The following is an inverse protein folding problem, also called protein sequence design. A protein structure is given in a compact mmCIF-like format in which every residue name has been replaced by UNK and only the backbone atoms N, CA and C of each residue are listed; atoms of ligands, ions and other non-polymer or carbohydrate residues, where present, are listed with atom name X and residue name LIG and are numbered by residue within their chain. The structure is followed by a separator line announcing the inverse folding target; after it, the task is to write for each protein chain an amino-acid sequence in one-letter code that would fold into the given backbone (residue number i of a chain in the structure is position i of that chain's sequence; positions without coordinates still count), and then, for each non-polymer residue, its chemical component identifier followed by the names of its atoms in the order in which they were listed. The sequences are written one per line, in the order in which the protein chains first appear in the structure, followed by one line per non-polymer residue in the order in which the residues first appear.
data_IF_175671453212
#
_entry.id   IF_175671453212
#
_cell.length_a   1.000
_cell.length_b   1.000
_cell.length_c   1.000
_cell.angle_alpha   90.00
_cell.angle_beta   90.00
_cell.angle_gamma   90.00
#
_symmetry.space_group_name_H-M   'P 1'
#
loop_
_entity.id
_entity.type
_entity.pdbx_description
1 polymer ?
#
# COMPACT_ATOMS: atom_id res chain seq x y z
N UNK A 1 -48.59 -19.10 -20.02
CA UNK A 1 -48.09 -18.73 -19.16
C UNK A 1 -46.39 -19.12 -19.90
N UNK A 2 -46.36 -19.69 -21.24
CA UNK A 2 -45.39 -19.93 -21.70
C UNK A 2 -44.31 -19.43 -22.26
N UNK A 3 -44.35 -18.11 -23.15
CA UNK A 3 -44.16 -16.95 -23.71
C UNK A 3 -43.19 -16.32 -22.47
N UNK A 4 -43.35 -15.96 -21.27
CA UNK A 4 -42.13 -15.31 -20.28
C UNK A 4 -41.19 -16.03 -19.81
N UNK A 5 -40.96 -17.82 -19.88
CA UNK A 5 -40.31 -18.51 -19.71
C UNK A 5 -38.74 -18.52 -20.69
N UNK A 6 -39.25 -18.28 -22.10
CA UNK A 6 -38.34 -18.10 -23.38
C UNK A 6 -38.03 -17.67 -23.31
N UNK A 7 -38.50 -16.32 -23.21
CA UNK A 7 -37.79 -14.62 -23.29
C UNK A 7 -36.65 -14.55 -22.10
N UNK A 8 -37.13 -14.93 -21.10
CA UNK A 8 -36.15 -14.85 -19.73
C UNK A 8 -35.22 -15.61 -20.25
N UNK A 9 -34.89 -16.80 -20.72
CA UNK A 9 -33.91 -18.00 -21.48
C UNK A 9 -33.15 -17.00 -22.28
N UNK A 10 -33.46 -16.34 -23.28
CA UNK A 10 -32.75 -15.67 -23.96
C UNK A 10 -31.68 -14.59 -23.26
N UNK A 11 -32.84 -13.82 -22.43
CA UNK A 11 -31.69 -12.80 -21.77
C UNK A 11 -30.68 -13.65 -20.93
N UNK A 12 -31.00 -14.53 -20.22
CA UNK A 12 -29.89 -15.07 -19.57
C UNK A 12 -28.83 -16.01 -20.45
N UNK A 13 -29.37 -16.44 -21.38
CA UNK A 13 -28.03 -16.96 -22.38
C UNK A 13 -26.81 -15.83 -22.24
N UNK A 14 -27.48 -14.51 -23.24
CA UNK A 14 -25.95 -13.23 -23.07
C UNK A 14 -25.39 -13.17 -21.91
N UNK A 15 -26.35 -13.40 -21.32
CA UNK A 15 -25.54 -13.08 -19.74
C UNK A 15 -24.38 -14.31 -19.51
N UNK A 16 -24.68 -15.45 -19.49
CA UNK A 16 -24.27 -16.48 -19.40
C UNK A 16 -22.80 -16.70 -20.75
N UNK A 17 -23.02 -15.99 -21.60
CA UNK A 17 -22.08 -16.26 -22.61
C UNK A 17 -21.30 -15.24 -22.50
N UNK A 18 -21.18 -14.36 -21.86
CA UNK A 18 -20.39 -13.16 -21.31
C UNK A 18 -19.81 -13.18 -20.22
N UNK A 19 -20.26 -14.22 -18.68
CA UNK A 19 -19.74 -14.59 -18.47
C UNK A 19 -18.48 -15.58 -18.30
N UNK A 20 -19.23 -16.15 -19.64
CA UNK A 20 -18.04 -17.50 -20.19
C UNK A 20 -16.33 -16.90 -20.77
N UNK A 21 -16.81 -15.82 -22.01
CA UNK A 21 -16.18 -15.72 -22.13
C UNK A 21 -15.28 -15.08 -21.22
N UNK A 22 -15.52 -14.19 -20.13
CA UNK A 22 -14.80 -13.43 -18.91
C UNK A 22 -13.81 -14.25 -17.79
N UNK A 23 -14.67 -15.60 -18.20
CA UNK A 23 -14.24 -16.86 -17.00
C UNK A 23 -13.40 -17.56 -17.61
N UNK A 24 -13.59 -18.01 -18.51
CA UNK A 24 -13.05 -19.37 -19.43
C UNK A 24 -12.09 -19.39 -20.78
N UNK A 25 -12.02 -17.85 -20.65
CA UNK A 25 -11.24 -17.62 -22.25
C UNK A 25 -10.07 -16.69 -22.23
N UNK A 26 -9.13 -16.61 -23.10
CA UNK A 26 -8.19 -15.72 -22.73
C UNK A 26 -7.21 -15.78 -24.06
N UNK A 27 -6.16 -15.16 -24.70
CA UNK A 27 -5.45 -15.14 -25.53
C UNK A 27 -4.94 -16.86 -26.36
N UNK A 28 -4.50 -17.31 -25.15
CA UNK A 28 -3.97 -18.62 -25.30
C UNK A 28 -5.07 -19.76 -24.90
N UNK A 29 -5.99 -19.76 -24.21
CA UNK A 29 -7.06 -20.33 -24.44
C UNK A 29 -8.54 -19.94 -25.15
N UNK A 30 -8.72 -20.38 -26.23
CA UNK A 30 -9.87 -19.55 -27.22
C UNK A 30 -10.71 -20.71 -26.52
N UNK A 31 -12.29 -20.57 -27.10
CA UNK A 31 -12.85 -21.58 -27.06
C UNK A 31 -13.32 -21.56 -28.27
N UNK A 32 -14.10 -22.47 -28.55
CA UNK A 32 -14.89 -23.23 -29.96
C UNK A 32 -16.79 -22.77 -29.31
N UNK A 33 -17.28 -22.60 -30.78
CA UNK A 33 -19.01 -22.14 -30.17
C UNK A 33 -19.47 -23.59 -29.67
N UNK A 34 -18.54 -24.51 -29.86
CA UNK A 34 -19.19 -25.98 -29.09
C UNK A 34 -18.97 -26.18 -27.99
N UNK A 35 -17.90 -25.46 -27.92
CA UNK A 35 -17.83 -25.22 -25.92
C UNK A 35 -18.76 -24.38 -25.08
N UNK A 36 -19.20 -23.50 -25.87
CA UNK A 36 -20.18 -22.33 -25.49
C UNK A 36 -21.14 -23.08 -25.19
N UNK A 37 -22.22 -23.65 -26.30
CA UNK A 37 -22.81 -24.45 -26.17
C UNK A 37 -23.24 -25.79 -25.14
N UNK A 38 -22.18 -26.14 -25.00
CA UNK A 38 -22.20 -27.03 -23.63
C UNK A 38 -22.11 -26.51 -22.48
N UNK A 39 -21.51 -25.63 -22.32
CA UNK A 39 -21.18 -24.55 -21.67
C UNK A 39 -22.61 -24.01 -20.90
N UNK A 40 -23.63 -23.92 -21.99
CA UNK A 40 -25.16 -23.24 -22.48
C UNK A 40 -25.82 -24.27 -21.51
N UNK A 41 -25.93 -25.15 -22.22
CA UNK A 41 -26.52 -26.97 -22.11
C UNK A 41 -26.27 -27.08 -20.27
N UNK A 42 -25.14 -27.26 -19.88
CA UNK A 42 -25.07 -26.84 -18.33
C UNK A 42 -25.75 -25.87 -17.42
N UNK A 43 -26.26 -24.92 -17.66
CA UNK A 43 -26.96 -24.36 -17.00
C UNK A 43 -28.37 -24.08 -17.77
N UNK A 44 -28.73 -25.58 -17.88
CA UNK A 44 -29.84 -25.18 -18.52
C UNK A 44 -30.68 -24.66 -20.17
N UNK A 45 -29.64 -23.85 -20.45
CA UNK A 45 -29.98 -23.28 -21.71
C UNK A 45 -29.83 -23.89 -23.04
N UNK A 46 -30.69 -24.19 -23.69
CA UNK A 46 -30.35 -24.91 -25.04
C UNK A 46 -30.29 -23.70 -26.17
N UNK A 47 -28.64 -23.51 -27.17
CA UNK A 47 -28.76 -22.80 -28.04
C UNK A 47 -27.97 -23.69 -29.12
N UNK A 48 -28.57 -22.98 -30.48
CA UNK A 48 -27.95 -23.15 -31.88
C UNK A 48 -26.63 -22.38 -32.47
N UNK A 49 -25.97 -23.30 -33.11
CA UNK A 49 -24.74 -22.55 -33.39
C UNK A 49 -24.54 -21.03 -34.03
N UNK A 50 -25.93 -21.13 -34.75
CA UNK A 50 -26.02 -19.48 -35.33
C UNK A 50 -26.79 -18.97 -34.62
N UNK A 51 -27.24 -18.81 -33.59
CA UNK A 51 -27.96 -17.85 -32.15
C UNK A 51 -26.52 -17.62 -31.77
N UNK A 52 -25.63 -18.86 -31.06
CA UNK A 52 -24.57 -18.14 -30.93
C UNK A 52 -23.46 -16.79 -31.65
N UNK A 53 -23.26 -16.91 -32.87
CA UNK A 53 -22.64 -16.06 -33.40
C UNK A 53 -23.55 -14.89 -33.29
N UNK A 54 -24.85 -14.70 -33.55
CA UNK A 54 -26.10 -13.67 -33.11
C UNK A 54 -25.71 -12.90 -31.53
N UNK A 55 -25.37 -13.67 -30.83
CA UNK A 55 -24.85 -13.78 -29.71
C UNK A 55 -23.58 -12.49 -29.40
N UNK A 56 -22.49 -13.10 -29.95
CA UNK A 56 -21.08 -12.57 -29.75
C UNK A 56 -21.41 -11.18 -30.47
N UNK A 57 -21.56 -11.15 -31.80
CA UNK A 57 -21.90 -9.46 -32.31
C UNK A 57 -22.48 -8.64 -31.35
N UNK A 58 -23.87 -9.22 -30.64
CA UNK A 58 -24.51 -8.23 -29.86
C UNK A 58 -23.23 -8.34 -28.56
N UNK A 59 -22.27 -9.15 -27.97
CA UNK A 59 -21.36 -8.26 -26.81
C UNK A 59 -20.31 -7.81 -27.20
N UNK A 60 -19.85 -7.83 -28.54
CA UNK A 60 -19.20 -6.99 -29.30
C UNK A 60 -19.57 -5.66 -29.14
N UNK A 61 -21.17 -5.58 -30.04
CA UNK A 61 -21.12 -3.96 -29.96
C UNK A 61 -21.49 -3.62 -28.58
N UNK A 62 -21.92 -4.42 -27.60
CA UNK A 62 -22.07 -4.43 -26.13
C UNK A 62 -20.83 -3.38 -25.55
N UNK A 63 -19.55 -3.56 -26.10
CA UNK A 63 -18.52 -3.32 -26.05
C UNK A 63 -17.27 -3.98 -25.43
N UNK A 64 -17.71 -5.50 -25.84
CA UNK A 64 -16.59 -6.92 -24.85
C UNK A 64 -15.95 -6.44 -26.68
N UNK A 65 -14.71 -6.83 -25.98
CA UNK A 65 -13.75 -7.28 -26.80
C UNK A 65 -13.74 -8.36 -27.53
N UNK A 66 -14.73 -9.07 -28.25
CA UNK A 66 -14.31 -10.59 -28.70
C UNK A 66 -13.32 -10.61 -29.73
N UNK A 67 -12.54 -11.04 -29.84
CA UNK A 67 -11.90 -11.58 -30.67
C UNK A 67 -11.89 -13.12 -30.92
N UNK A 68 -11.29 -13.48 -32.47
CA UNK A 68 -11.94 -14.70 -33.20
C UNK A 68 -10.36 -15.16 -33.63
N UNK A 69 -9.94 -16.24 -33.27
CA UNK A 69 -8.31 -16.92 -33.58
C UNK A 69 -8.59 -18.05 -34.77
N UNK A 70 -8.26 -18.03 -35.71
CA UNK A 70 -7.94 -19.56 -36.59
C UNK A 70 -6.86 -20.31 -36.29
N UNK A 71 -6.88 -21.19 -35.90
CA UNK A 71 -6.28 -22.40 -35.29
C UNK A 71 -6.24 -23.73 -35.76
N UNK A 72 -5.99 -24.93 -35.62
CA UNK A 72 -6.70 -26.02 -35.93
C UNK A 72 -8.02 -26.30 -35.62
N UNK A 73 -8.40 -25.26 -35.28
CA UNK A 73 -10.18 -25.11 -34.77
C UNK A 73 -10.12 -23.67 -34.27
N UNK A 74 -11.58 -23.06 -35.26
CA UNK A 74 -12.08 -21.80 -34.75
C UNK A 74 -12.26 -21.51 -33.39
N UNK A 75 -11.68 -20.61 -32.64
CA UNK A 75 -12.22 -20.12 -31.40
C UNK A 75 -12.53 -18.86 -31.23
N UNK A 76 -13.11 -18.54 -30.07
CA UNK A 76 -13.28 -16.89 -29.46
C UNK A 76 -12.76 -16.67 -27.94
N UNK A 77 -12.40 -15.59 -27.59
CA UNK A 77 -12.08 -15.33 -26.85
C UNK A 77 -11.86 -14.15 -26.05
N UNK A 78 -12.34 -13.34 -24.81
CA UNK A 78 -12.02 -12.01 -24.38
C UNK A 78 -10.52 -11.51 -24.36
N UNK A 79 -10.32 -10.52 -25.41
CA UNK A 79 -9.32 -9.88 -26.06
C UNK A 79 -8.84 -8.75 -24.35
N UNK A 80 -9.06 -7.95 -24.71
CA UNK A 80 -8.72 -6.65 -24.02
C UNK A 80 -9.81 -6.93 -22.13
N UNK A 81 -8.89 -6.73 -21.17
CA UNK A 81 -9.70 -6.95 -20.00
C UNK A 81 -9.78 -5.42 -19.63
N UNK A 82 -10.05 -4.78 -18.22
CA UNK A 82 -9.70 -3.85 -17.05
C UNK A 82 -8.57 -4.20 -16.63
N UNK A 83 -8.13 -4.89 -16.07
CA UNK A 83 -6.62 -5.25 -15.86
C UNK A 83 -6.18 -6.22 -16.72
N UNK A 84 -4.49 -5.97 -17.09
CA UNK A 84 -3.61 -7.06 -17.98
C UNK A 84 -3.27 -7.77 -17.04
N UNK A 85 -2.29 -9.02 -17.34
CA UNK A 85 -2.10 -10.50 -16.10
C UNK A 85 -0.90 -9.88 -15.75
N UNK A 86 -0.20 -9.20 -16.11
CA UNK A 86 0.97 -8.07 -15.35
C UNK A 86 0.94 -7.35 -14.37
N UNK A 87 -0.46 -6.57 -14.65
CA UNK A 87 -1.05 -5.76 -13.31
C UNK A 87 -1.51 -6.84 -12.64
N UNK A 88 -2.64 -7.32 -12.81
CA UNK A 88 -2.85 -8.13 -11.64
C UNK A 88 -1.61 -8.74 -10.80
N UNK A 89 -0.68 -9.47 -11.80
CA UNK A 89 0.30 -9.54 -10.85
C UNK A 89 1.04 -8.52 -9.60
N UNK A 90 1.40 -7.68 -10.50
CA UNK A 90 1.82 -6.96 -9.50
C UNK A 90 1.06 -6.39 -7.88
N UNK A 91 -0.59 -5.99 -8.11
CA UNK A 91 -1.51 -5.95 -7.79
C UNK A 91 -1.53 -7.05 -6.35
N UNK A 92 -1.17 -8.10 -6.57
CA UNK A 92 -1.37 -9.87 -5.74
C UNK A 92 0.28 -9.80 -5.43
N UNK A 93 1.10 -9.44 -5.99
CA UNK A 93 2.63 -8.87 -4.96
C UNK A 93 2.55 -7.79 -3.53
N UNK A 94 1.81 -6.64 -4.19
CA UNK A 94 1.58 -5.67 -3.19
C UNK A 94 0.53 -6.07 -1.65
N UNK A 95 -0.70 -6.77 -2.25
CA UNK A 95 -1.27 -7.34 -1.37
C UNK A 95 -0.15 -8.68 -0.71
N UNK A 96 0.99 -9.27 -1.05
CA UNK A 96 1.04 -10.23 -0.16
C UNK A 96 2.13 -9.81 0.35
N UNK A 97 2.83 -8.56 0.40
CA UNK A 97 3.78 -7.83 0.54
C UNK A 97 3.30 -7.28 1.86
N UNK A 98 2.02 -6.69 1.67
CA UNK A 98 1.31 -5.43 2.37
C UNK A 98 1.62 -6.51 4.30
N UNK A 99 2.25 -5.66 5.25
CA UNK A 99 2.21 -5.83 6.44
C UNK A 99 1.43 -5.32 6.89
N UNK A 100 0.53 -4.98 6.56
CA UNK A 100 -0.93 -3.99 6.77
C UNK A 100 -2.31 -5.25 7.03
N UNK A 101 -2.29 -5.83 6.05
CA UNK A 101 -3.15 -7.05 5.87
C UNK A 101 -2.79 -8.42 6.97
N UNK A 102 -4.14 -8.89 7.36
CA UNK A 102 -3.73 -10.17 8.10
C UNK A 102 -3.68 -11.48 6.55
N UNK A 103 -3.22 -12.20 7.50
CA UNK A 103 -3.05 -13.19 5.91
C UNK A 103 -4.29 -13.48 5.62
N UNK A 104 -5.80 -13.92 6.52
CA UNK A 104 -7.33 -14.39 5.74
C UNK A 104 -7.41 -12.81 5.06
N UNK A 105 -7.27 -11.79 5.04
CA UNK A 105 -7.17 -10.40 4.54
C UNK A 105 -7.02 -10.76 2.74
N UNK A 106 -5.33 -10.87 3.02
CA UNK A 106 -4.87 -10.99 1.66
C UNK A 106 -5.32 -11.47 0.98
N UNK A 107 -5.60 -13.00 1.82
CA UNK A 107 -5.95 -14.40 0.78
C UNK A 107 -7.43 -14.08 -0.08
N UNK A 108 -8.20 -13.41 0.59
CA UNK A 108 -10.04 -13.04 0.14
C UNK A 108 -9.21 -11.80 -0.30
N UNK A 109 -8.79 -10.81 -0.35
CA UNK A 109 -8.41 -9.74 -1.94
C UNK A 109 -7.99 -10.77 -2.74
N UNK A 110 -6.88 -11.39 -2.46
CA UNK A 110 -6.64 -12.01 -4.12
C UNK A 110 -7.60 -13.37 -4.67
N UNK A 111 -7.76 -13.89 -3.98
CA UNK A 111 -9.45 -14.10 -4.39
C UNK A 111 -10.17 -13.24 -5.14
N UNK A 112 -10.27 -12.46 -4.71
CA UNK A 112 -11.39 -11.10 -5.67
C UNK A 112 -10.47 -10.95 -6.77
N UNK A 113 -9.00 -10.40 -6.70
CA UNK A 113 -8.30 -10.20 -7.59
C UNK A 113 -8.32 -10.93 -8.89
N UNK A 114 -8.09 -12.48 -8.59
CA UNK A 114 -8.07 -13.42 -9.73
C UNK A 114 -9.59 -13.54 -10.09
N UNK A 115 -10.66 -13.05 -9.68
CA UNK A 115 -11.97 -12.85 -10.72
C UNK A 115 -11.95 -11.92 -11.54
N UNK A 116 -11.31 -10.57 -11.95
CA UNK A 116 -10.75 -10.53 -12.52
C UNK A 116 -9.85 -10.46 -14.43
N UNK A 117 -9.72 -11.76 -14.24
CA UNK A 117 -8.72 -12.37 -15.06
C UNK A 117 -9.50 -14.02 -15.47
N UNK A 118 -9.42 -14.48 -16.18
CA UNK A 118 -9.64 -16.01 -17.13
C UNK A 118 -8.89 -17.32 -15.80
N UNK A 119 -9.85 -17.77 -15.59
CA UNK A 119 -9.90 -19.01 -14.87
C UNK A 119 -7.79 -19.42 -14.87
N UNK A 120 -7.95 -20.06 -16.42
CA UNK A 120 -6.22 -20.30 -16.65
C UNK A 120 -5.40 -19.32 -16.08
N UNK A 121 -5.25 -18.05 -16.52
CA UNK A 121 -4.49 -16.72 -16.30
C UNK A 121 -4.81 -16.95 -14.40
N UNK A 122 -5.80 -16.97 -13.96
CA UNK A 122 -5.80 -17.12 -12.20
C UNK A 122 -5.02 -17.92 -11.81
N UNK A 123 -4.76 -18.94 -12.74
CA UNK A 123 -4.05 -20.28 -11.34
C UNK A 123 -2.70 -19.78 -11.72
N UNK A 124 -2.46 -19.13 -12.85
CA UNK A 124 -0.46 -18.67 -12.97
C UNK A 124 -0.42 -17.33 -11.91
N UNK A 125 -1.28 -17.05 -11.19
CA UNK A 125 -1.04 -15.79 -10.27
C UNK A 125 -1.53 -15.87 -9.04
N UNK A 126 -0.96 -17.79 -8.65
CA UNK A 126 -1.40 -18.46 -7.27
C UNK A 126 0.41 -18.77 -6.85
N UNK A 127 1.40 -17.52 -7.74
CA UNK A 127 2.75 -17.89 -6.83
C UNK A 127 2.57 -17.46 -5.55
N UNK A 128 3.57 -18.29 -5.45
CA UNK A 128 4.44 -17.74 -3.52
C UNK A 128 5.48 -16.63 -3.67
N UNK A 129 4.73 -15.09 -3.15
CA UNK A 129 5.76 -14.32 -3.24
C UNK A 129 6.19 -14.74 -2.04
N UNK A 130 7.47 -15.01 -2.04
CA UNK A 130 8.52 -15.11 -0.47
C UNK A 130 8.43 -13.68 -0.14
N UNK A 131 7.65 -13.57 0.85
CA UNK A 131 8.11 -12.28 1.22
C UNK A 131 8.45 -12.89 2.90
N UNK A 132 9.87 -12.18 2.73
CA UNK A 132 10.31 -12.13 3.95
C UNK A 132 9.88 -11.91 5.01
N UNK A 133 10.01 -12.96 6.18
CA UNK A 133 9.51 -12.71 7.88
C UNK A 133 9.25 -11.04 8.33
N UNK A 134 8.00 -10.74 7.57
CA UNK A 134 7.67 -9.46 8.21
C UNK A 134 6.12 -9.85 8.83
N UNK A 135 6.73 -9.09 9.98
CA UNK A 135 5.72 -9.38 11.32
C UNK A 135 4.55 -8.60 10.89
N UNK A 136 3.66 -9.34 10.12
CA UNK A 136 1.77 -9.16 9.78
C UNK A 136 1.20 -9.02 11.13
N UNK A 137 0.22 -7.45 10.69
CA UNK A 137 -0.72 -7.41 11.87
C UNK A 137 -1.54 -8.20 12.30
N UNK A 138 -2.01 -8.58 13.46
CA UNK A 138 -2.97 -9.37 13.34
C UNK A 138 -4.75 -8.65 13.81
N UNK A 139 -4.65 -7.35 14.02
CA UNK A 139 -5.69 -6.41 14.16
C UNK A 139 -6.32 -5.68 12.59
N UNK A 140 -7.79 -6.43 12.60
CA UNK A 140 -8.52 -6.95 11.47
C UNK A 140 -9.15 -5.46 11.51
N UNK A 141 -8.84 -4.95 12.81
CA UNK A 141 -9.45 -3.30 12.72
C UNK A 141 -8.96 -2.36 11.91
N UNK A 142 -7.66 -2.21 12.32
CA UNK A 142 -6.68 -1.39 11.20
C UNK A 142 -7.07 -0.95 9.87
N UNK A 143 -8.38 -2.10 8.87
CA UNK A 143 -8.58 -1.85 7.94
C UNK A 143 -9.89 -1.03 7.99
N UNK A 144 -10.70 -0.75 8.83
CA UNK A 144 -11.74 0.17 9.42
C UNK A 144 -11.36 1.33 9.69
N UNK A 145 -10.29 1.45 10.71
CA UNK A 145 -9.67 2.28 11.07
C UNK A 145 -9.19 3.10 10.10
N UNK A 146 -8.40 2.77 8.92
CA UNK A 146 -8.04 3.09 7.58
C UNK A 146 -8.96 4.05 6.57
N UNK A 147 -10.44 3.06 6.56
CA UNK A 147 -11.44 3.51 5.99
C UNK A 147 -12.04 4.66 7.12
N UNK A 148 -12.25 5.02 8.15
CA UNK A 148 -12.76 5.78 8.52
C UNK A 148 -12.15 7.18 8.80
N UNK A 149 -10.83 7.45 8.91
CA UNK A 149 -9.62 7.87 8.67
C UNK A 149 -9.79 9.16 7.73
N UNK A 150 -9.70 8.12 6.48
CA UNK A 150 -10.16 8.72 5.14
C UNK A 150 -11.83 9.40 4.99
N UNK A 151 -12.60 8.91 5.12
CA UNK A 151 -14.08 9.66 5.69
C UNK A 151 -13.36 10.98 5.89
N UNK A 152 -13.07 10.98 7.18
CA UNK A 152 -13.31 12.15 7.92
C UNK A 152 -11.89 12.94 7.81
N UNK A 153 -10.79 13.23 6.86
CA UNK A 153 -10.31 14.11 5.64
C UNK A 153 -11.06 14.36 4.70
N UNK A 154 -11.71 13.43 3.59
CA UNK A 154 -12.46 13.96 2.90
C UNK A 154 -13.54 14.93 3.34
N UNK A 155 -14.24 14.49 4.28
CA UNK A 155 -15.25 15.18 4.80
C UNK A 155 -15.08 16.23 5.56
N UNK A 156 -13.70 16.37 6.04
CA UNK A 156 -13.00 17.74 6.84
C UNK A 156 -13.83 17.52 8.11
N UNK A 157 -13.86 16.37 8.93
CA UNK A 157 -14.52 16.02 10.40
C UNK A 157 -12.65 15.89 11.54
N UNK A 158 -13.55 16.19 12.38
CA UNK A 158 -12.28 15.73 13.24
C UNK A 158 -12.50 14.47 13.42
N UNK A 159 -11.43 13.56 14.39
CA UNK A 159 -11.54 12.32 14.73
C UNK A 159 -11.26 12.11 16.61
N UNK A 160 -12.20 11.18 17.31
CA UNK A 160 -11.55 10.69 18.58
C UNK A 160 -11.13 9.58 18.10
N UNK A 161 -9.54 9.35 19.15
CA UNK A 161 -9.60 7.37 19.25
C UNK A 161 -8.98 7.58 20.93
N UNK A 162 -8.76 6.27 21.24
CA UNK A 162 -7.59 5.88 22.35
C UNK A 162 -6.50 5.76 21.92
N UNK A 163 -5.21 5.92 21.83
CA UNK A 163 -4.06 5.55 21.70
C UNK A 163 -3.04 4.98 22.85
N UNK A 164 -2.35 3.71 22.95
CA UNK A 164 -1.96 3.32 23.52
C UNK A 164 -0.28 2.84 22.93
N UNK A 165 0.55 2.57 23.85
CA UNK A 165 1.81 1.58 23.63
C UNK A 165 1.87 0.54 24.87
N UNK A 166 2.66 0.00 23.50
CA UNK A 166 2.76 -1.96 24.28
C UNK A 166 3.59 -2.29 25.46
N UNK A 167 3.19 -2.10 26.45
CA UNK A 167 3.71 -2.86 27.77
C UNK A 167 4.86 -3.77 27.61
N UNK A 168 6.22 -4.02 28.19
CA UNK A 168 6.97 -5.23 28.39
C UNK A 168 6.67 -6.41 28.19
N UNK A 169 5.38 -6.66 29.21
CA UNK A 169 4.55 -8.27 29.11
C UNK A 169 3.38 -8.23 28.01
N UNK A 170 3.63 -7.35 27.17
CA UNK A 170 2.71 -7.37 25.92
C UNK A 170 1.34 -7.04 26.18
N UNK A 171 1.32 -6.24 27.02
CA UNK A 171 -0.40 -5.44 27.16
C UNK A 171 -0.38 -3.90 26.45
N UNK A 172 -1.32 -3.34 26.98
CA UNK A 172 -1.22 -2.19 26.18
C UNK A 172 -1.72 -1.09 27.66
N UNK A 173 -0.73 -0.24 27.14
CA UNK A 173 -0.79 1.55 28.25
C UNK A 173 -1.20 2.10 27.49
N UNK A 174 -2.94 2.28 27.71
CA UNK A 174 -3.02 3.62 27.15
C UNK A 174 -2.66 5.51 27.56
N UNK A 175 -2.19 5.63 26.62
CA UNK A 175 -1.62 7.13 26.98
C UNK A 175 -3.07 8.03 28.03
N UNK A 176 -2.14 9.04 28.47
CA UNK A 176 -3.66 9.95 28.93
C UNK A 176 -4.47 9.20 29.93
N UNK A 177 -4.53 8.39 30.73
CA UNK A 177 -5.37 7.21 30.99
C UNK A 177 -6.06 6.55 30.12
N UNK A 178 -6.29 6.68 29.22
CA UNK A 178 -7.34 6.39 28.44
C UNK A 178 -8.19 7.32 28.02
N UNK A 179 -8.15 8.88 28.14
CA UNK A 179 -8.99 9.68 27.87
C UNK A 179 -8.59 9.58 26.47
N UNK A 180 -9.98 9.83 25.22
CA UNK A 180 -9.92 9.76 23.61
C UNK A 180 -8.82 11.35 23.52
N UNK A 181 -8.05 10.92 22.63
CA UNK A 181 -7.92 11.92 21.86
C UNK A 181 -9.00 12.59 21.03
N UNK A 182 -8.77 13.66 20.68
CA UNK A 182 -9.34 14.31 19.62
C UNK A 182 -8.78 15.36 18.97
N UNK A 183 -8.60 14.87 17.15
CA UNK A 183 -7.80 15.66 16.64
C UNK A 183 -8.39 15.99 14.99
N UNK A 184 -7.70 16.53 14.40
CA UNK A 184 -7.75 17.31 13.13
C UNK A 184 -7.24 16.37 12.04
N UNK A 185 -8.06 15.21 11.04
CA UNK A 185 -6.97 14.53 10.56
C UNK A 185 -6.73 15.78 9.22
N UNK A 186 -5.37 15.30 8.80
CA UNK A 186 -4.96 16.08 7.26
C UNK A 186 -4.39 15.17 6.17
N UNK A 187 -3.78 13.80 6.79
CA UNK A 187 -3.23 12.78 5.77
C UNK A 187 -3.14 11.58 6.69
N UNK A 188 -3.29 10.77 5.39
CA UNK A 188 -2.48 9.19 5.60
C UNK A 188 -1.61 8.81 4.91
N UNK A 189 -0.43 8.82 5.48
CA UNK A 189 1.22 8.61 4.92
C UNK A 189 1.60 7.16 5.72
N UNK A 190 1.88 6.04 3.85
CA UNK A 190 2.33 5.04 4.63
C UNK A 190 3.93 4.82 4.41
N UNK A 191 4.48 4.36 5.21
CA UNK A 191 6.25 3.82 5.09
C UNK A 191 6.17 1.97 5.94
N UNK A 192 6.30 2.00 7.23
CA UNK A 192 6.57 0.81 7.80
C UNK A 192 5.21 0.43 8.07
N UNK A 193 4.44 1.07 8.57
CA UNK A 193 3.23 1.39 9.31
C UNK A 193 2.42 2.66 8.26
N UNK A 194 1.00 2.68 8.88
CA UNK A 194 0.43 3.58 8.29
C UNK A 194 0.31 4.25 9.73
N UNK A 195 0.15 6.04 9.32
CA UNK A 195 0.15 6.88 10.36
C UNK A 195 -0.77 7.99 9.65
N UNK A 196 -1.24 7.93 10.98
CA UNK A 196 -2.17 10.04 10.35
C UNK A 196 -1.18 11.12 10.77
N UNK A 197 -1.45 12.20 10.49
CA UNK A 197 -0.77 13.22 9.99
C UNK A 197 -2.09 14.03 10.50
N UNK A 198 -2.14 14.89 11.61
CA UNK A 198 -2.78 15.51 12.38
C UNK A 198 -2.52 16.78 12.64
N UNK A 199 -3.27 17.84 12.38
CA UNK A 199 -3.12 19.06 12.87
C UNK A 199 -3.47 19.56 14.38
N UNK A 200 -2.72 19.94 14.83
CA UNK A 200 -2.44 20.92 16.33
C UNK A 200 -2.44 21.38 16.35
N UNK A 201 -4.14 22.54 16.22
CA UNK A 201 -3.99 24.23 16.71
C UNK A 201 -2.95 24.58 17.69
N UNK A 202 -3.16 24.10 18.44
CA UNK A 202 -2.07 24.43 20.38
C UNK A 202 -1.03 24.78 20.21
N UNK A 203 -0.40 23.85 19.47
CA UNK A 203 1.42 24.15 19.13
C UNK A 203 1.25 24.54 18.22
N UNK A 204 0.28 24.94 16.94
CA UNK A 204 0.68 25.19 15.43
C UNK A 204 1.42 24.52 14.77
N UNK A 205 1.53 22.80 14.86
CA UNK A 205 2.07 21.99 14.21
C UNK A 205 1.37 20.61 14.20
N UNK A 206 2.12 19.68 13.46
CA UNK A 206 1.49 18.31 13.36
C UNK A 206 2.00 17.75 13.99
N UNK A 207 0.98 16.20 14.19
CA UNK A 207 1.39 14.84 15.03
C UNK A 207 1.18 13.70 14.38
N UNK A 208 1.86 13.04 14.85
CA UNK A 208 1.81 11.70 14.00
C UNK A 208 1.24 10.62 15.01
N UNK A 209 0.63 9.49 14.57
CA UNK A 209 -0.01 8.49 14.98
C UNK A 209 0.12 7.74 14.33
N UNK A 210 0.55 6.45 14.59
CA UNK A 210 0.53 5.21 14.39
C UNK A 210 -1.10 4.82 14.62
N UNK A 211 -1.79 4.27 13.26
CA UNK A 211 -2.64 4.08 13.02
C UNK A 211 -3.41 2.41 13.84
N UNK A 212 -2.18 1.40 13.56
CA UNK A 212 -2.22 0.04 14.49
C UNK A 212 -2.10 0.46 16.17
N UNK A 213 -2.27 1.72 16.78
CA UNK A 213 -2.41 1.80 17.94
C UNK A 213 -3.22 3.10 18.45
N UNK A 214 -4.32 3.09 17.27
CA UNK A 214 -5.53 3.84 17.40
C UNK A 214 -6.74 2.88 17.80
N UNK A 215 -7.43 2.76 19.03
CA UNK A 215 -8.84 1.76 19.25
C UNK A 215 -9.74 2.87 19.66
N UNK A 216 -10.71 2.42 19.28
CA UNK A 216 -12.26 3.25 19.53
C UNK A 216 -12.28 4.25 18.29
N UNK A 217 -11.59 4.50 17.66
CA UNK A 217 -11.51 5.39 16.37
C UNK A 217 -13.03 5.74 15.99
N UNK A 218 -13.28 6.96 16.38
CA UNK A 218 -14.93 7.57 15.67
C UNK A 218 -14.65 8.94 14.93
N UNK A 219 -15.46 9.04 13.79
CA UNK A 219 -15.41 10.15 12.90
C UNK A 219 -16.62 10.97 13.45
N UNK A 220 -16.35 12.27 13.85
CA UNK A 220 -17.44 13.05 15.17
C UNK A 220 -18.09 13.97 13.60
N UNK A 221 -18.91 14.28 14.18
CA UNK A 221 -20.12 15.59 13.30
C UNK A 221 -18.86 17.20 13.63
N UNK A 222 -17.70 16.93 14.22
CA UNK A 222 -17.48 18.40 14.65
C UNK A 222 -16.43 18.99 13.17
N UNK A 223 -16.97 19.86 12.56
CA UNK A 223 -15.78 20.39 11.14
C UNK A 223 -14.24 20.10 12.17
N UNK A 224 -13.62 19.56 11.12
CA UNK A 224 -12.04 20.01 10.78
C UNK A 224 -11.59 21.23 11.68
N UNK A 225 -10.96 21.07 12.56
CA UNK A 225 -10.01 23.24 12.37
C UNK A 225 -9.26 23.83 11.25
N UNK A 226 -9.57 24.71 11.04
CA UNK A 226 -8.61 25.75 9.63
C UNK A 226 -7.32 25.03 9.68
N UNK A 227 -6.92 24.32 8.61
CA UNK A 227 -5.24 24.65 8.06
C UNK A 227 -4.13 25.41 7.98
N UNK A 228 -3.68 25.43 8.42
CA UNK A 228 -2.40 26.57 8.06
C UNK A 228 -2.19 26.60 6.34
N UNK A 229 -2.48 27.73 5.72
CA UNK A 229 -2.70 27.89 3.79
C UNK A 229 -1.25 27.41 3.07
N UNK A 230 -0.32 27.12 4.20
CA UNK A 230 0.99 26.96 2.91
C UNK A 230 1.49 25.31 3.05
N UNK A 231 0.52 24.44 3.84
CA UNK A 231 0.96 23.05 4.42
C UNK A 231 0.52 21.95 2.67
N UNK A 232 2.22 22.19 2.25
CA UNK A 232 2.20 21.04 1.30
C UNK A 232 3.02 19.61 2.21
N UNK A 233 1.68 18.28 2.03
CA UNK A 233 2.14 17.45 2.68
C UNK A 233 3.29 16.52 2.02
N UNK A 234 3.34 16.36 0.28
CA UNK A 234 4.74 16.29 -0.27
C UNK A 234 6.23 16.23 0.02
N UNK A 235 6.33 17.64 0.11
CA UNK A 235 7.65 18.33 0.94
C UNK A 235 7.14 18.21 2.41
N UNK A 236 6.31 17.72 3.53
CA UNK A 236 6.47 17.52 4.69
C UNK A 236 6.52 16.06 4.52
N UNK A 237 6.30 14.90 4.23
CA UNK A 237 6.50 13.62 4.42
C UNK A 237 8.13 13.59 3.66
N UNK A 238 8.50 14.33 2.71
CA UNK A 238 10.07 14.04 2.37
C UNK A 238 11.20 14.74 3.29
N UNK A 239 10.87 15.08 4.38
CA UNK A 239 11.60 15.25 5.29
C UNK A 239 11.57 14.79 6.48
N UNK A 240 10.72 13.66 6.85
CA UNK A 240 10.30 12.44 7.81
C UNK A 240 10.86 11.49 7.91
N UNK A 241 11.60 11.46 9.18
CA UNK A 241 12.80 10.07 9.11
C UNK A 241 11.51 9.13 9.65
N UNK A 242 10.82 7.63 9.13
CA UNK A 242 10.17 6.88 9.80
C UNK A 242 9.23 7.36 11.02
N UNK A 243 8.32 8.35 10.27
CA UNK A 243 7.34 9.26 10.99
C UNK A 243 7.51 9.58 12.16
N UNK A 244 9.07 9.91 12.65
CA UNK A 244 9.21 10.35 13.89
C UNK A 244 9.07 11.96 14.23
N UNK A 245 8.42 12.70 15.33
CA UNK A 245 8.52 13.55 15.21
C UNK A 245 9.44 14.79 15.54
N UNK A 246 10.76 15.19 14.60
CA UNK A 246 11.72 15.84 15.05
C UNK A 246 11.90 17.10 14.65
N UNK A 247 12.94 17.86 14.63
CA UNK A 247 13.02 19.66 14.16
C UNK A 247 13.58 19.48 13.06
N UNK A 248 12.83 19.82 11.78
CA UNK A 248 13.29 19.94 10.63
C UNK A 248 14.62 20.88 10.21
N UNK A 249 15.76 20.47 9.90
CA UNK A 249 17.09 21.09 10.14
C UNK A 249 17.32 20.87 8.43
N UNK A 250 18.30 22.04 8.06
CA UNK A 250 18.58 21.48 7.09
C UNK A 250 20.02 21.28 7.08
N UNK A 251 20.26 19.74 6.81
CA UNK A 251 22.24 19.56 7.17
C UNK A 251 22.24 19.01 5.71
N UNK A 252 23.95 19.11 6.12
CA UNK A 252 24.80 18.86 5.36
C UNK A 252 25.66 17.37 5.47
N UNK A 253 25.55 16.31 4.83
CA UNK A 253 26.12 14.83 4.88
C UNK A 253 27.11 14.83 3.95
N UNK A 254 28.14 14.16 3.96
CA UNK A 254 29.37 13.60 3.20
C UNK A 254 29.19 11.98 2.88
N UNK A 255 29.50 11.31 2.26
CA UNK A 255 29.28 9.85 1.87
C UNK A 255 30.27 9.71 0.85
N UNK A 256 31.27 8.48 1.32
CA UNK A 256 32.31 7.85 0.14
C UNK A 256 30.93 7.38 -0.95
N UNK A 257 32.03 7.60 -2.15
CA UNK A 257 31.12 7.64 -3.73
C UNK A 257 30.18 6.42 -3.63
N UNK A 258 30.43 4.90 -3.06
CA UNK A 258 30.28 4.09 -3.37
C UNK A 258 28.40 3.76 -2.75
N UNK A 259 28.09 4.98 -1.95
CA UNK A 259 26.80 5.41 -1.40
C UNK A 259 25.59 5.96 -2.07
N UNK A 260 26.19 6.38 -3.49
CA UNK A 260 25.40 7.02 -4.17
C UNK A 260 24.01 6.68 -4.15
N UNK A 261 23.87 5.22 -4.48
CA UNK A 261 22.40 4.76 -4.41
C UNK A 261 21.50 4.66 -3.48
N UNK A 262 22.19 4.72 -2.45
CA UNK A 262 21.29 4.99 -0.96
C UNK A 262 21.25 6.45 -1.04
N UNK A 263 21.70 7.65 -1.20
CA UNK A 263 21.77 8.46 -1.41
C UNK A 263 20.69 8.78 -1.93
N UNK A 264 20.51 8.20 -3.62
CA UNK A 264 19.73 8.80 -4.42
C UNK A 264 18.32 8.00 -3.74
N UNK A 265 18.40 6.74 -3.54
CA UNK A 265 16.90 5.76 -3.18
C UNK A 265 16.31 6.74 -1.79
N UNK A 266 16.99 7.14 -1.24
CA UNK A 266 17.01 8.71 0.20
C UNK A 266 16.17 10.04 0.08
N UNK A 267 16.83 10.82 -0.83
CA UNK A 267 16.89 11.77 -0.84
C UNK A 267 16.50 12.02 -2.25
N UNK A 268 16.50 11.21 -3.52
CA UNK A 268 15.92 11.36 -4.53
C UNK A 268 16.72 12.31 -5.48
N UNK A 269 16.31 11.99 -6.68
CA UNK A 269 17.44 12.77 -7.61
C UNK A 269 17.24 14.28 -7.51
N UNK A 270 16.10 15.15 -7.40
CA UNK A 270 16.44 16.55 -6.68
C UNK A 270 17.36 16.91 -5.36
N UNK A 271 17.86 15.43 -4.77
CA UNK A 271 18.73 16.15 -3.84
C UNK A 271 19.62 17.09 -4.51
N UNK A 272 20.35 17.81 -3.64
CA UNK A 272 21.27 18.95 -3.96
C UNK A 272 22.56 18.13 -3.75
N UNK A 273 22.95 17.41 -4.79
CA UNK A 273 24.40 16.31 -4.65
C UNK A 273 25.15 17.09 -5.24
N UNK A 274 26.69 16.95 -4.80
CA UNK A 274 27.90 17.54 -5.51
C UNK A 274 29.31 16.83 -5.31
N UNK A 275 30.25 16.62 -5.87
CA UNK A 275 31.58 15.75 -5.47
C UNK A 275 32.53 16.64 -4.32
N UNK A 276 32.89 15.87 -3.88
CA UNK A 276 33.60 16.46 -2.49
C UNK A 276 35.21 15.66 -2.29
N UNK A 277 35.67 16.18 -3.34
CA UNK A 277 36.76 15.07 -3.25
C UNK A 277 36.64 13.91 -3.90
N UNK A 278 37.01 12.47 -3.55
CA UNK A 278 36.63 11.79 -3.31
C UNK A 278 35.63 10.84 -3.01
N UNK A 279 34.68 11.78 -2.12
CA UNK A 279 33.47 12.00 -1.76
C UNK A 279 32.37 12.15 -2.62
N UNK A 280 31.19 12.41 -1.82
CA UNK A 280 30.01 13.29 -2.36
C UNK A 280 29.42 13.98 -0.83
N UNK A 281 29.31 15.07 -1.59
CA UNK A 281 28.02 15.82 -0.08
C UNK A 281 26.81 16.60 -1.00
N UNK A 282 26.20 15.93 0.30
CA UNK A 282 24.36 16.03 0.17
C UNK A 282 24.43 16.95 1.26
N UNK A 283 23.34 17.67 0.93
CA UNK A 283 22.58 19.14 1.38
C UNK A 283 20.74 18.51 1.16
N UNK A 284 20.48 18.27 2.44
CA UNK A 284 18.82 17.72 2.36
C UNK A 284 18.09 18.58 3.64
N UNK A 285 16.98 18.63 3.54
CA UNK A 285 16.06 19.02 4.91
C UNK A 285 15.58 17.81 5.50
N UNK A 286 16.14 17.29 6.58
CA UNK A 286 15.63 16.20 7.69
C UNK A 286 15.30 16.62 8.74
N UNK A 287 14.36 15.99 9.41
CA UNK A 287 13.58 15.54 10.53
C UNK A 287 14.72 15.29 11.34
N UNK A 288 15.32 15.84 12.71
CA UNK A 288 16.32 15.94 13.36
C UNK A 288 15.91 14.82 14.23
N UNK A 289 16.16 13.69 14.61
CA UNK A 289 16.48 12.53 15.97
C UNK A 289 16.86 11.60 15.83
N UNK A 290 16.72 10.50 16.77
CA UNK A 290 17.28 8.95 17.10
C UNK A 290 16.86 8.37 15.72
N UNK A 291 16.02 8.55 15.37
CA UNK A 291 15.98 7.18 13.68
C UNK A 291 16.89 7.99 12.64
N UNK A 292 16.88 9.43 12.59
CA UNK A 292 17.68 10.14 11.32
C UNK A 292 19.26 9.63 11.92
N UNK A 293 19.69 9.82 13.14
CA UNK A 293 20.93 9.45 13.41
C UNK A 293 21.14 7.96 13.81
N UNK A 294 20.10 6.90 13.89
CA UNK A 294 20.10 5.62 13.80
C UNK A 294 20.49 5.25 12.14
N UNK A 295 19.89 5.87 11.21
CA UNK A 295 20.13 5.65 10.07
C UNK A 295 21.57 5.81 9.23
N UNK A 296 22.09 7.57 9.85
CA UNK A 296 23.32 7.97 9.95
C UNK A 296 24.11 7.01 9.89
N UNK A 297 24.32 6.37 11.28
CA UNK A 297 25.05 5.31 11.94
C UNK A 297 25.44 4.63 11.13
N UNK A 298 24.30 3.38 10.80
CA UNK A 298 25.08 2.38 9.71
C UNK A 298 25.69 2.53 9.18
N UNK A 299 26.36 3.40 8.21
CA UNK A 299 27.22 3.69 7.69
C UNK A 299 28.90 3.80 7.97
N UNK A 300 28.94 3.97 9.54
CA UNK A 300 29.76 4.29 10.09
C UNK A 300 30.37 5.24 9.84
N UNK A 301 32.32 5.02 9.60
CA UNK A 301 33.36 6.17 8.79
C UNK A 301 33.01 6.84 7.17
N UNK A 302 32.18 5.99 6.52
CA UNK A 302 31.43 5.97 5.44
C UNK A 302 30.49 7.41 5.23
N UNK A 303 30.05 7.84 6.29
CA UNK A 303 29.05 8.56 6.35
C UNK A 303 29.67 9.80 7.30
N UNK A 304 29.53 11.01 7.17
CA UNK A 304 29.67 12.16 8.05
C UNK A 304 28.72 13.21 7.80
N UNK A 305 28.23 13.65 9.19
CA UNK A 305 27.11 14.90 9.47
C UNK A 305 28.54 16.43 9.51
N UNK A 306 28.29 17.07 8.72
CA UNK A 306 29.23 18.40 8.44
C UNK A 306 28.39 19.36 9.23
N UNK A 307 27.22 19.87 8.48
CA UNK A 307 26.61 21.00 9.19
C UNK A 307 25.10 20.87 9.64
N UNK A 308 24.56 21.13 10.58
CA UNK A 308 24.86 22.13 11.52
C UNK A 308 25.65 21.41 12.80
N UNK A 309 26.38 22.71 13.20
CA UNK A 309 27.36 22.07 14.75
C UNK A 309 26.71 21.41 15.83
N UNK A 310 25.20 22.31 16.27
CA UNK A 310 24.69 21.67 16.89
C UNK A 310 23.47 19.90 16.74
N UNK A 311 23.52 19.61 15.95
CA UNK A 311 22.91 18.09 15.02
C UNK A 311 24.11 17.28 14.85
N UNK A 312 25.52 18.10 14.68
CA UNK A 312 26.68 17.03 14.68
C UNK A 312 26.74 16.99 15.84
N UNK A 313 26.97 17.78 17.37
CA UNK A 313 26.98 17.44 18.42
C UNK A 313 26.37 16.29 19.17
N UNK A 314 25.15 16.70 18.58
CA UNK A 314 24.05 16.22 19.18
C UNK A 314 23.99 14.29 19.10
N UNK A 315 24.30 14.24 17.49
CA UNK A 315 24.94 12.88 17.06
C UNK A 315 25.93 12.67 17.66
N UNK A 316 27.38 12.99 18.19
CA UNK A 316 28.08 12.71 18.70
C UNK A 316 27.96 12.17 19.90
N UNK A 317 27.33 12.61 20.64
CA UNK A 317 27.26 12.60 22.31
C UNK A 317 25.96 11.32 22.09
N UNK A 318 25.25 11.18 21.21
CA UNK A 318 24.48 10.04 20.79
C UNK A 318 25.02 8.66 20.67
N UNK A 319 26.01 8.66 19.86
CA UNK A 319 27.46 7.89 19.61
C UNK A 319 27.72 7.38 21.02
N UNK A 320 28.60 8.72 21.47
CA UNK A 320 29.05 8.50 22.80
C UNK A 320 28.53 7.43 23.87
N UNK A 321 26.71 7.92 24.23
CA UNK A 321 26.33 7.13 25.04
C UNK A 321 26.13 5.88 24.56
N UNK A 322 26.19 5.05 23.27
CA UNK A 322 25.95 3.95 22.77
C UNK A 322 27.39 3.38 23.42
N UNK A 323 28.43 3.92 23.06
CA UNK A 323 29.73 3.64 23.02
C UNK A 323 30.07 2.79 24.87
N UNK A 324 29.37 3.95 25.78
CA UNK A 324 29.65 4.05 26.76
C UNK A 324 28.88 2.66 27.51
N UNK A 325 27.84 2.50 27.07
CA UNK A 325 27.00 1.00 27.44
C UNK A 325 27.89 0.40 27.16
N UNK A 326 28.50 -0.09 26.11
CA UNK A 326 29.28 -1.76 25.91
C UNK A 326 30.61 -1.46 26.74
N UNK A 327 31.22 0.18 27.02
CA UNK A 327 32.74 -0.19 27.88
C UNK A 327 32.69 -0.37 28.89
N UNK A 328 31.13 -0.64 29.51
CA UNK A 328 30.67 -0.83 31.07
C UNK A 328 30.95 -2.56 31.46
N UNK A 329 31.08 -3.02 30.60
CA UNK A 329 30.72 -4.87 30.68
C UNK A 329 31.97 -5.32 30.56
N UNK A 330 33.61 -4.36 30.10
CA UNK A 330 34.67 -5.09 29.70
C UNK A 330 35.52 -4.59 31.28
N UNK A 331 34.56 -4.10 31.90
CA UNK A 331 35.30 -4.69 33.48
C UNK A 331 36.10 -6.37 33.94
N UNK A 332 37.36 -6.73 33.63
CA UNK A 332 37.59 -7.98 34.11
C UNK A 332 37.51 -8.30 35.59
N UNK A 333 36.45 -9.70 35.63
CA UNK A 333 36.16 -10.57 36.41
C UNK A 333 37.75 -10.75 36.82
N UNK A 334 37.91 -10.15 38.36
CA UNK A 334 39.29 -10.40 38.98
C UNK A 334 38.76 -11.44 39.99
#
# INVERSE_FOLDING_TARGET
MKGGCAMANKKLKLLYLARYLREETDERHPRTVQDMIAYLERQGISAERKSIYDDLELLELYGMDVQAVRGKTYGYFLGEREFQLPELKLLIDVVQASPFLTQSKSMELIAKLEQLTSRPNARQLRRQVYVMDRVRTHNEKLYYAIDGLNTAINDDRKVTFRYFDWTPDGGKAYRRGGTPYETNPVALCVDKHYYLVAYDPAIQDYRHYRVDRMESLTVTDTPRDPLPEQFDLGKYVKTIFDMYNGRTETVQLRFDRALINVVMDRFGADAHIRPDGDRIAVTAPVEVGPTFYGWLFQFGGQAELLVPDHVRRDFTEHCRQALDRYRGDDAPNS
#
